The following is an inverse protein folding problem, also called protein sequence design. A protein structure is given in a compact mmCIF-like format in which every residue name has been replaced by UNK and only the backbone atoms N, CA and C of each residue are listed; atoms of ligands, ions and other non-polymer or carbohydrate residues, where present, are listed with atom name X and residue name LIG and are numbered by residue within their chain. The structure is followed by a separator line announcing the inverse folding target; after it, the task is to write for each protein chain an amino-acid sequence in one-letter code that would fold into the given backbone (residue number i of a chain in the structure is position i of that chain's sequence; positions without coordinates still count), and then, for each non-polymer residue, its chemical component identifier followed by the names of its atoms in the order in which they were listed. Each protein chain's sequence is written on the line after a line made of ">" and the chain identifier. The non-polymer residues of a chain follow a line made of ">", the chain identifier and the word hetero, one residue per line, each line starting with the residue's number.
data_IF_870534794426
#
_entry.id   IF_870534794426
#
_cell.length_a   1.000
_cell.length_b   1.000
_cell.length_c   1.000
_cell.angle_alpha   90.00
_cell.angle_beta   90.00
_cell.angle_gamma   90.00
#
_symmetry.space_group_name_H-M   'P 1'
#
loop_
_entity.id
_entity.type
_entity.pdbx_description
1 polymer ?
#
# COMPACT_ATOMS: atom_id res chain seq x y z
N UNK A 1 10.90 9.33 -1.48
CA UNK A 1 12.00 9.81 -1.75
C UNK A 1 11.72 9.95 0.10
N UNK A 2 10.63 10.27 1.03
CA UNK A 2 10.84 10.61 2.62
C UNK A 2 10.35 9.06 3.04
N UNK A 3 9.56 8.24 2.77
CA UNK A 3 9.67 6.71 3.46
C UNK A 3 10.96 5.88 3.36
N UNK A 4 11.51 6.20 2.58
CA UNK A 4 12.82 5.77 2.05
C UNK A 4 14.10 5.78 3.20
N UNK A 5 14.41 6.78 3.34
CA UNK A 5 15.02 7.41 4.07
C UNK A 5 14.63 7.52 5.71
N UNK A 6 13.30 7.56 6.33
CA UNK A 6 13.34 7.74 7.09
C UNK A 6 12.39 6.36 8.20
N UNK A 7 11.90 5.36 6.88
CA UNK A 7 11.42 4.22 7.84
C UNK A 7 12.73 3.29 8.00
N UNK A 8 13.75 2.61 7.57
CA UNK A 8 15.07 2.03 7.72
C UNK A 8 15.10 2.02 9.30
N UNK A 9 15.27 3.41 9.46
CA UNK A 9 16.00 3.60 11.22
C UNK A 9 15.04 3.59 12.09
N UNK A 10 13.49 3.51 11.52
CA UNK A 10 12.33 3.03 12.59
C UNK A 10 12.09 1.49 12.58
N UNK A 11 12.83 1.02 11.89
CA UNK A 11 12.82 -0.75 11.92
C UNK A 11 13.77 -1.15 12.28
N UNK A 12 14.70 -0.61 12.70
CA UNK A 12 16.06 -0.84 13.35
C UNK A 12 15.99 -0.41 14.89
N UNK A 13 14.81 0.07 15.04
CA UNK A 13 14.65 0.19 17.14
C UNK A 13 15.00 -0.85 17.84
N UNK A 14 15.63 -1.00 18.69
CA UNK A 14 15.95 -2.64 19.34
C UNK A 14 14.59 -2.96 19.47
N UNK A 15 13.71 -2.36 20.10
CA UNK A 15 12.65 -2.66 21.11
C UNK A 15 10.90 -2.27 20.66
N UNK A 16 10.20 -3.39 20.21
CA UNK A 16 8.88 -3.12 20.09
C UNK A 16 8.61 -3.58 18.37
N UNK A 17 7.19 -3.96 18.14
CA UNK A 17 6.90 -3.92 16.69
C UNK A 17 6.46 -2.85 16.18
N UNK A 18 6.57 -2.32 14.76
CA UNK A 18 6.60 -0.91 14.36
C UNK A 18 5.19 -1.48 13.80
N UNK A 19 3.85 -0.55 13.65
CA UNK A 19 3.09 -0.27 12.86
C UNK A 19 2.85 0.89 12.32
N UNK A 20 2.78 1.17 10.79
CA UNK A 20 2.75 2.41 10.15
C UNK A 20 1.15 2.28 9.50
N UNK A 21 0.47 3.75 9.45
CA UNK A 21 -0.84 3.71 9.16
C UNK A 21 -0.94 5.09 8.61
N UNK A 22 -1.34 5.10 7.23
CA UNK A 22 -1.52 6.61 6.77
C UNK A 22 -2.30 6.49 5.26
N UNK A 23 -2.14 7.22 4.37
CA UNK A 23 -1.80 7.50 2.73
C UNK A 23 -0.71 7.49 2.70
N UNK A 24 -0.50 5.89 1.30
CA UNK A 24 0.63 5.77 0.90
C UNK A 24 0.60 5.88 -0.85
N UNK A 25 -0.52 6.29 -1.27
CA UNK A 25 -0.49 6.51 -2.11
C UNK A 25 -0.59 5.56 -3.29
N UNK A 26 -0.45 4.64 -3.07
CA UNK A 26 0.24 3.07 -3.11
C UNK A 26 -0.90 2.02 -3.71
N UNK A 27 -1.14 1.06 -4.61
CA UNK A 27 -2.15 0.49 -4.85
C UNK A 27 -1.74 -1.11 -4.62
N UNK A 28 -1.65 -1.66 -3.31
CA UNK A 28 -1.26 -3.02 -3.42
C UNK A 28 -1.28 -4.14 -4.24
N UNK A 29 -2.36 -4.15 -4.35
CA UNK A 29 -3.50 -4.97 -5.64
C UNK A 29 -3.81 -5.06 -6.28
N UNK A 30 -3.83 -4.82 -7.31
CA UNK A 30 -4.15 -4.08 -8.95
C UNK A 30 -5.45 -4.57 -9.18
N UNK A 31 -6.16 -6.11 -8.51
CA UNK A 31 -7.32 -6.53 -8.72
C UNK A 31 -8.09 -6.16 -7.56
N UNK A 32 -7.52 -6.43 -6.62
CA UNK A 32 -8.22 -6.55 -5.53
C UNK A 32 -8.64 -4.40 -5.06
N UNK A 33 -7.74 -4.07 -5.20
CA UNK A 33 -7.51 -2.40 -4.19
C UNK A 33 -8.30 -1.06 -5.59
N UNK A 34 -8.49 -1.73 -6.38
CA UNK A 34 -9.24 -0.50 -7.21
C UNK A 34 -10.57 -1.22 -8.13
N UNK A 35 -11.50 -0.45 -8.37
CA UNK A 35 -12.35 -1.01 -9.54
C UNK A 35 -12.49 -0.92 -10.45
N UNK A 36 -11.54 0.24 -11.02
CA UNK A 36 -11.61 0.72 -12.45
C UNK A 36 -10.34 -0.56 -13.31
N UNK A 37 -10.59 -0.21 -14.95
CA UNK A 37 -9.76 -1.43 -15.39
C UNK A 37 -8.13 -1.03 -15.44
N UNK A 38 -7.49 -1.93 -15.57
CA UNK A 38 -5.87 -1.83 -15.74
C UNK A 38 -5.43 -0.59 -16.70
N UNK A 39 -5.92 0.83 -16.45
CA UNK A 39 -5.18 2.13 -17.04
C UNK A 39 -3.78 2.07 -16.92
N UNK A 40 -2.70 1.29 -17.94
CA UNK A 40 -1.47 1.20 -17.68
C UNK A 40 -1.49 0.10 -16.96
N UNK A 41 0.01 -0.48 -16.73
CA UNK A 41 0.93 -1.28 -15.57
C UNK A 41 0.45 -0.36 -14.35
N UNK A 42 0.37 -1.18 -13.40
CA UNK A 42 0.92 -0.24 -12.09
C UNK A 42 2.11 -0.25 -12.79
N UNK A 43 2.69 1.78 -13.12
CA UNK A 43 3.58 1.87 -12.98
C UNK A 43 4.90 1.45 -12.46
N UNK A 44 6.43 0.76 -12.65
CA UNK A 44 7.07 0.31 -12.25
C UNK A 44 7.61 0.94 -10.67
N UNK A 45 7.29 2.34 -10.50
CA UNK A 45 7.15 2.55 -9.25
C UNK A 45 6.29 2.25 -8.22
N UNK A 46 5.21 1.75 -8.48
CA UNK A 46 4.02 1.26 -7.58
C UNK A 46 4.44 -0.52 -6.89
N UNK A 47 5.28 -1.27 -8.19
CA UNK A 47 6.01 -2.25 -8.48
C UNK A 47 6.88 -2.29 -7.52
N UNK A 48 7.85 -1.43 -7.41
CA UNK A 48 9.36 -1.08 -6.64
C UNK A 48 9.00 -0.46 -5.91
N UNK A 49 7.59 0.06 -4.86
CA UNK A 49 6.78 0.54 -3.92
C UNK A 49 6.86 -0.77 -3.03
N UNK A 50 5.87 -1.69 -3.69
CA UNK A 50 5.42 -2.43 -2.97
C UNK A 50 6.61 -3.83 -2.78
N UNK A 51 7.29 -3.93 -3.69
CA UNK A 51 8.66 -5.12 -3.30
C UNK A 51 9.60 -4.25 -1.80
N UNK A 52 9.75 -2.81 -2.26
CA UNK A 52 10.27 -2.26 -1.14
C UNK A 52 9.56 -2.33 0.59
N UNK A 53 8.74 -1.89 0.46
CA UNK A 53 7.58 -2.48 1.84
C UNK A 53 7.97 -4.07 1.90
N UNK A 54 8.03 -4.71 1.05
CA UNK A 54 7.97 -6.49 1.31
C UNK A 54 9.60 -6.60 1.66
N UNK A 55 10.45 -5.90 1.09
CA UNK A 55 11.92 -6.19 1.91
C UNK A 55 11.73 -5.24 2.79
N UNK A 56 11.42 -4.38 3.84
CA UNK A 56 11.40 -4.15 5.21
C UNK A 56 10.67 -5.13 6.07
N UNK A 57 9.94 -5.99 5.47
CA UNK A 57 8.87 -7.30 6.02
C UNK A 57 8.05 -6.57 7.18
N UNK A 58 7.13 -5.36 6.15
CA UNK A 58 5.56 -5.23 6.41
C UNK A 58 4.90 -5.72 5.76
N UNK A 59 4.09 -5.93 6.63
CA UNK A 59 2.89 -6.70 6.26
C UNK A 59 1.40 -6.19 5.77
N UNK A 60 0.76 -6.04 4.95
CA UNK A 60 -0.87 -5.49 4.90
C UNK A 60 -1.91 -6.16 5.98
N UNK A 61 -2.38 -5.83 7.37
CA UNK A 61 -2.87 -6.31 8.02
C UNK A 61 -4.32 -6.45 7.64
N UNK A 62 -4.85 -5.39 6.94
CA UNK A 62 -5.95 -5.40 6.56
C UNK A 62 -6.00 -6.56 4.90
N UNK A 63 -5.19 -6.65 4.15
CA UNK A 63 -5.43 -7.43 3.38
C UNK A 63 -5.10 -9.04 4.07
N UNK A 64 -4.38 -9.03 4.57
CA UNK A 64 -4.29 -10.32 5.40
C UNK A 64 -5.28 -10.81 6.09
N UNK A 65 -6.07 -9.86 7.06
CA UNK A 65 -7.51 -9.87 7.41
C UNK A 65 -8.82 -10.69 6.73
N UNK A 66 -8.44 -10.04 5.27
CA UNK A 66 -9.69 -9.77 4.27
C UNK A 66 -9.10 -10.20 2.90
N UNK A 67 -8.78 -11.52 2.59
CA UNK A 67 -8.04 -11.99 1.42
C UNK A 67 -8.48 -11.36 0.06
N UNK A 68 -9.73 -11.59 0.01
CA UNK A 68 -10.32 -11.68 -1.80
C UNK A 68 -11.53 -10.64 -1.77
N UNK A 69 -11.70 -9.70 -0.37
CA UNK A 69 -12.79 -9.03 -0.15
C UNK A 69 -12.21 -7.51 -1.09
N UNK A 70 -12.98 -6.73 -1.48
CA UNK A 70 -12.65 -5.33 -1.74
C UNK A 70 -13.81 -4.56 -1.54
N UNK A 71 -12.76 -3.55 -0.98
CA UNK A 71 -13.16 -2.46 -0.04
C UNK A 71 -11.85 -1.41 -0.46
N UNK A 72 -12.27 0.26 -0.42
CA UNK A 72 -12.15 1.06 -0.96
C UNK A 72 -11.72 2.23 0.42
N UNK A 73 -10.83 3.12 -0.13
CA UNK A 73 -10.89 4.40 1.49
C UNK A 73 -10.64 5.75 -0.03
N UNK A 74 -11.13 5.80 -1.01
CA UNK A 74 -10.40 6.60 -1.91
C UNK A 74 -11.09 6.79 -3.45
N UNK A 75 -11.93 7.65 -3.65
CA UNK A 75 -12.75 7.83 -4.31
C UNK A 75 -12.63 8.49 -5.44
N UNK A 76 -12.11 8.68 -6.88
CA UNK A 76 -11.71 9.45 -7.81
C UNK A 76 -12.96 9.98 -8.78
N UNK A 77 -13.24 11.40 -8.50
CA UNK A 77 -14.30 11.93 -9.17
C UNK A 77 -14.01 12.12 -10.87
N UNK A 78 -12.41 12.35 -11.12
CA UNK A 78 -12.10 12.27 -12.40
C UNK A 78 -12.16 11.02 -13.37
N UNK A 79 -11.67 10.00 -12.95
CA UNK A 79 -12.01 8.77 -13.16
C UNK A 79 -13.44 7.93 -13.19
N UNK A 80 -13.86 8.24 -11.93
CA UNK A 80 -14.98 7.40 -11.36
C UNK A 80 -14.58 5.88 -10.77
N UNK A 81 -13.73 6.19 -10.37
CA UNK A 81 -12.83 4.50 -9.80
C UNK A 81 -12.42 4.70 -8.70
N UNK A 82 -12.41 3.90 -7.26
CA UNK A 82 -12.66 4.03 -5.97
C UNK A 82 -10.77 3.25 -6.03
N UNK A 83 -10.28 3.09 -4.91
CA UNK A 83 -9.12 2.84 -4.78
C UNK A 83 -8.67 2.36 -3.17
N UNK A 84 -8.39 1.62 -2.65
CA UNK A 84 -7.56 1.52 -1.33
C UNK A 84 -5.99 2.09 -0.78
N UNK A 85 -5.84 3.19 -0.71
CA UNK A 85 -4.77 3.89 -0.31
C UNK A 85 -3.94 3.78 0.85
N UNK A 86 -5.28 4.15 1.75
CA UNK A 86 -5.18 3.90 3.52
C UNK A 86 -4.60 2.58 3.72
N UNK A 87 -3.20 2.52 4.20
CA UNK A 87 -2.49 1.03 4.65
C UNK A 87 -2.37 1.27 5.97
N UNK A 88 -2.91 -0.01 6.93
CA UNK A 88 -1.83 -0.03 7.54
C UNK A 88 -0.60 -1.45 7.65
N UNK A 89 0.44 -1.33 8.05
CA UNK A 89 1.55 -1.92 7.67
C UNK A 89 2.09 -2.56 9.07
#
# INVERSE_FOLDING_TARGET
>A
AFLRQSLPPLLQSPDGAVLLGGDFNLVMDGDLDRSGQRYGQTGSLSDAGRQWLSECGLVDVWRSAHPSLRDYSFYSSATKTYARLDLFL
#
